data_IF_010042272507
#
_entry.id   IF_010042272507
#
_cell.length_a   1.000
_cell.length_b   1.000
_cell.length_c   1.000
_cell.angle_alpha   90.00
_cell.angle_beta   90.00
_cell.angle_gamma   90.00
#
_symmetry.space_group_name_H-M   'P 1'
#
loop_
_entity.id
_entity.type
_entity.pdbx_description
1 polymer ?
#
# COMPACT_ATOMS: atom_id res chain seq x y z
N UNK A 1 11.84 -0.85 -20.74
CA UNK A 1 11.46 -1.83 -19.41
C UNK A 1 11.88 -0.59 -18.20
N UNK A 2 11.19 -0.16 -17.51
CA UNK A 2 11.35 0.41 -16.22
C UNK A 2 11.99 -0.41 -15.09
N UNK A 3 12.72 0.40 -14.50
CA UNK A 3 13.01 -0.15 -13.32
C UNK A 3 14.13 -1.59 -13.21
N UNK A 4 14.23 -2.27 -12.39
CA UNK A 4 15.87 -3.62 -12.11
C UNK A 4 15.20 -4.88 -11.82
N UNK A 5 15.21 -5.84 -11.67
CA UNK A 5 15.19 -7.03 -10.95
C UNK A 5 15.67 -7.02 -9.78
N UNK A 6 15.40 -7.19 -8.95
CA UNK A 6 16.55 -7.97 -7.81
C UNK A 6 15.45 -9.16 -6.86
N UNK A 7 16.67 -10.42 -6.14
CA UNK A 7 16.05 -11.14 -5.46
C UNK A 7 16.35 -10.74 -4.03
N UNK A 8 15.22 -10.46 -3.28
CA UNK A 8 15.81 -10.87 -1.92
C UNK A 8 16.04 -12.12 -1.15
N UNK A 9 17.40 -12.21 -0.89
CA UNK A 9 17.63 -13.21 -0.36
C UNK A 9 16.55 -13.68 1.48
N UNK A 10 16.44 -12.63 1.88
CA UNK A 10 16.04 -12.99 3.34
C UNK A 10 14.16 -12.92 3.58
N UNK A 11 13.96 -12.48 2.27
CA UNK A 11 12.17 -13.59 2.24
C UNK A 11 11.91 -14.14 0.86
N UNK A 12 12.88 -14.72 0.21
CA UNK A 12 12.83 -15.57 -0.93
C UNK A 12 11.78 -14.60 -2.33
N UNK A 13 11.90 -13.55 -1.63
CA UNK A 13 11.06 -12.90 -3.29
C UNK A 13 12.10 -12.35 -3.95
N UNK A 14 11.32 -11.73 -5.25
CA UNK A 14 12.01 -11.25 -6.25
C UNK A 14 11.39 -10.04 -6.15
N UNK A 15 12.09 -8.63 -6.49
CA UNK A 15 11.45 -7.59 -6.57
C UNK A 15 11.79 -6.59 -8.08
N UNK A 16 10.56 -5.49 -8.17
CA UNK A 16 11.01 -4.57 -9.25
C UNK A 16 11.25 -2.99 -8.44
N UNK A 17 12.62 -2.65 -8.85
CA UNK A 17 12.93 -1.25 -8.22
C UNK A 17 13.47 -0.24 -9.15
N UNK A 18 12.95 1.04 -9.23
CA UNK A 18 13.52 1.50 -9.93
C UNK A 18 13.32 3.50 -9.45
N UNK A 19 13.66 4.33 -10.38
CA UNK A 19 13.24 5.57 -9.73
C UNK A 19 11.95 5.99 -10.76
N UNK A 20 11.30 6.97 -9.86
CA UNK A 20 9.90 7.43 -10.72
C UNK A 20 9.92 9.18 -10.12
N UNK A 21 9.54 10.27 -10.73
CA UNK A 21 10.04 11.40 -10.47
C UNK A 21 10.72 11.65 -8.78
N UNK A 22 11.94 11.08 -8.89
CA UNK A 22 13.03 11.58 -8.23
C UNK A 22 13.23 10.24 -6.94
N UNK A 23 11.87 9.66 -7.05
CA UNK A 23 11.75 8.95 -5.89
C UNK A 23 12.25 7.08 -6.04
N UNK A 24 13.28 6.82 -5.52
CA UNK A 24 13.22 5.04 -4.97
C UNK A 24 12.06 4.53 -5.31
N UNK A 25 11.17 3.47 -5.79
CA UNK A 25 10.04 2.59 -5.85
C UNK A 25 10.75 1.21 -5.58
N UNK A 26 9.64 0.54 -4.76
CA UNK A 26 10.14 -1.21 -4.43
C UNK A 26 8.41 -1.56 -4.85
N UNK A 27 8.40 -2.31 -5.24
CA UNK A 27 7.70 -3.36 -5.53
C UNK A 27 8.46 -5.24 -5.99
N UNK A 28 7.25 -5.41 -4.66
CA UNK A 28 7.53 -7.44 -4.54
C UNK A 28 6.12 -7.76 -4.95
N UNK A 29 5.10 -7.22 -5.26
CA UNK A 29 3.97 -7.90 -5.20
C UNK A 29 3.21 -7.30 -6.68
N UNK A 30 2.75 -8.57 -7.54
CA UNK A 30 2.21 -8.35 -8.93
C UNK A 30 0.78 -7.69 -9.01
N UNK A 31 -0.46 -6.91 -9.56
CA UNK A 31 -1.29 -7.25 -9.17
C UNK A 31 -1.80 -8.20 -10.33
N UNK A 32 -2.92 -8.78 -10.13
CA UNK A 32 -3.75 -9.79 -11.31
C UNK A 32 -4.74 -9.33 -10.77
N UNK A 33 -6.16 -10.26 -11.28
CA UNK A 33 -7.67 -10.33 -11.59
C UNK A 33 -8.10 -10.00 -10.02
N UNK A 34 -7.45 -11.31 -8.93
CA UNK A 34 -8.00 -11.90 -8.09
C UNK A 34 -6.85 -10.81 -6.55
N UNK A 35 -6.02 -10.16 -7.11
CA UNK A 35 -5.27 -9.30 -6.08
C UNK A 35 -4.15 -9.16 -6.13
N UNK A 36 -3.10 -8.87 -5.38
CA UNK A 36 -1.61 -9.06 -5.49
C UNK A 36 -0.98 -9.98 -5.09
N UNK A 37 -0.59 -10.69 -5.80
CA UNK A 37 0.21 -11.61 -5.87
C UNK A 37 1.45 -11.56 -5.45
N UNK A 38 2.71 -12.27 -4.34
CA UNK A 38 3.75 -12.31 -4.37
C UNK A 38 4.47 -12.33 -5.35
N UNK A 39 6.05 -11.87 -5.98
CA UNK A 39 6.27 -12.10 -6.66
C UNK A 39 7.65 -13.25 -6.26
N UNK A 40 7.11 -14.53 -6.40
CA UNK A 40 8.03 -15.68 -6.22
C UNK A 40 8.83 -16.30 -7.01
N UNK A 41 8.71 -16.04 -8.01
CA UNK A 41 9.27 -16.32 -9.20
C UNK A 41 9.80 -15.03 -10.33
N UNK A 42 11.05 -15.48 -10.56
CA UNK A 42 11.60 -14.22 -11.74
C UNK A 42 10.39 -13.97 -13.14
N UNK A 43 9.87 -14.89 -13.53
CA UNK A 43 9.07 -14.83 -14.47
C UNK A 43 7.83 -13.75 -13.62
N UNK A 44 7.29 -13.66 -12.59
CA UNK A 44 6.29 -12.92 -12.02
C UNK A 44 6.81 -11.34 -11.93
N UNK A 45 8.23 -11.51 -11.69
CA UNK A 45 8.78 -10.50 -11.11
C UNK A 45 8.69 -9.59 -12.89
N UNK A 46 9.22 -9.81 -14.06
CA UNK A 46 9.40 -9.76 -15.27
C UNK A 46 7.84 -9.43 -15.72
N UNK A 47 6.90 -10.17 -15.47
CA UNK A 47 5.40 -9.70 -15.61
C UNK A 47 5.16 -8.19 -14.71
N UNK A 48 5.61 -8.32 -13.63
CA UNK A 48 5.52 -6.95 -12.24
C UNK A 48 6.12 -5.73 -13.52
N UNK A 49 7.76 -6.02 -14.11
CA UNK A 49 8.18 -4.83 -14.54
C UNK A 49 7.51 -4.16 -15.88
N UNK A 50 6.79 -5.32 -16.57
CA UNK A 50 5.89 -5.34 -18.22
C UNK A 50 4.88 -3.94 -17.81
N UNK A 51 3.87 -4.57 -16.91
CA UNK A 51 2.97 -4.43 -16.12
C UNK A 51 3.37 -2.66 -15.78
N UNK A 52 4.14 -2.34 -14.87
CA UNK A 52 4.45 -0.95 -14.41
C UNK A 52 5.43 -0.42 -15.85
N UNK A 53 6.49 -0.51 -16.36
CA UNK A 53 6.46 -0.43 -18.09
C UNK A 53 5.28 0.87 -18.78
N UNK A 54 4.41 -0.34 -18.57
CA UNK A 54 3.33 -0.13 -19.90
C UNK A 54 2.36 0.96 -18.80
N UNK A 55 2.04 1.42 -17.40
CA UNK A 55 1.30 2.29 -17.41
C UNK A 55 2.17 3.43 -17.33
N UNK A 56 3.71 3.77 -16.80
CA UNK A 56 4.72 4.66 -17.11
C UNK A 56 4.58 5.17 -18.95
N UNK A 57 4.11 4.10 -19.42
CA UNK A 57 4.10 4.34 -20.98
C UNK A 57 2.87 5.13 -20.99
N UNK A 58 1.90 4.73 -20.53
CA UNK A 58 0.44 5.27 -21.04
C UNK A 58 0.45 6.51 -20.02
N UNK A 59 1.00 6.48 -19.31
CA UNK A 59 1.00 8.16 -18.26
C UNK A 59 -0.01 7.79 -17.09
N UNK A 60 -0.63 6.25 -16.52
CA UNK A 60 -1.51 5.98 -15.78
C UNK A 60 -0.92 4.78 -14.54
N UNK A 61 0.72 5.39 -14.12
CA UNK A 61 1.09 4.98 -13.03
C UNK A 61 0.82 5.64 -11.93
N UNK A 62 0.50 4.73 -11.26
CA UNK A 62 0.20 5.03 -9.68
C UNK A 62 1.13 3.83 -8.85
N UNK A 63 2.01 4.30 -7.92
CA UNK A 63 2.22 3.40 -6.84
C UNK A 63 1.77 3.18 -5.74
N UNK A 64 0.35 3.10 -5.76
CA UNK A 64 -0.58 2.64 -4.40
C UNK A 64 -0.83 1.39 -5.18
N UNK A 65 -1.24 1.22 -6.60
CA UNK A 65 -1.48 -0.31 -7.83
C UNK A 65 -0.59 -1.05 -6.86
N UNK A 66 0.20 -0.89 -7.43
CA UNK A 66 1.45 -1.79 -6.59
C UNK A 66 1.62 -2.33 -5.59
N UNK A 67 1.54 -1.54 -4.01
CA UNK A 67 1.68 -1.75 -2.84
C UNK A 67 0.46 -2.61 -2.55
N UNK A 68 0.73 -3.48 -1.68
CA UNK A 68 -0.41 -4.12 -0.57
C UNK A 68 -0.97 -2.94 0.15
N UNK A 69 -2.13 -2.49 0.41
CA UNK A 69 -2.96 -1.48 1.69
C UNK A 69 -2.21 -2.64 2.92
N UNK A 70 -1.81 -1.92 3.73
CA UNK A 70 -1.36 -2.53 4.80
C UNK A 70 -3.07 -2.60 5.37
N UNK A 71 -3.40 -3.66 5.93
CA UNK A 71 -4.62 -4.09 6.51
C UNK A 71 -4.33 -4.01 7.81
N UNK A 72 -3.24 -3.77 8.06
CA UNK A 72 -3.27 -3.83 9.39
C UNK A 72 -2.46 -2.72 9.90
N UNK A 73 -2.30 -1.53 9.36
CA UNK A 73 -2.91 0.27 9.76
C UNK A 73 -3.57 0.62 10.88
N UNK A 74 -3.22 1.05 12.13
CA UNK A 74 -3.92 1.37 13.01
C UNK A 74 -5.31 2.15 12.52
N UNK A 75 -4.85 3.41 11.79
CA UNK A 75 -5.61 3.92 11.00
C UNK A 75 -6.86 3.13 9.83
N UNK A 76 -6.48 2.63 9.20
CA UNK A 76 -7.69 1.98 8.58
C UNK A 76 -8.47 0.87 9.03
N UNK A 77 -7.98 0.70 10.50
CA UNK A 77 -8.79 0.14 11.43
C UNK A 77 -9.93 0.63 12.07
N UNK A 78 -9.09 1.95 12.89
CA UNK A 78 -10.30 3.32 12.91
C UNK A 78 -11.22 3.31 12.19
N UNK A 79 -10.62 3.57 11.08
CA UNK A 79 -12.08 4.27 9.95
C UNK A 79 -12.91 3.26 9.78
N UNK A 80 -12.20 1.88 9.37
CA UNK A 80 -13.49 1.11 8.97
C UNK A 80 -14.04 0.68 10.56
N UNK A 81 -13.73 0.63 11.46
CA UNK A 81 -14.71 0.91 12.94
C UNK A 81 -15.46 1.52 13.28
N UNK A 82 -15.17 3.01 12.71
CA UNK A 82 -15.77 4.14 13.50
C UNK A 82 -16.97 4.15 12.54
N UNK A 83 -16.91 3.47 10.67
CA UNK A 83 -18.03 3.49 9.71
C UNK A 83 -18.61 2.55 10.35
N UNK A 84 -18.78 1.69 10.82
CA UNK A 84 -19.24 0.20 11.40
C UNK A 84 -20.08 0.53 12.34
N UNK A 85 -19.75 1.56 13.16
CA UNK A 85 -20.17 2.08 14.56
C UNK A 85 -21.13 3.18 14.26
N UNK A 86 -21.33 4.28 13.17
CA UNK A 86 -21.34 5.26 13.03
C UNK A 86 -23.20 4.77 12.93
N UNK A 87 -23.94 4.12 12.49
CA UNK A 87 -25.46 3.68 12.73
C UNK A 87 -26.44 3.73 14.29
N UNK A 88 -24.91 3.29 14.67
CA UNK A 88 -25.64 3.35 16.23
C UNK A 88 -24.93 3.87 17.08
N UNK A 89 -24.41 4.89 16.67
CA UNK A 89 -24.17 6.30 17.38
C UNK A 89 -25.15 7.40 17.49
N UNK A 90 -25.25 8.38 18.13
CA UNK A 90 -25.71 9.84 17.81
C UNK A 90 -24.85 11.00 17.14
N UNK A 91 -25.44 11.85 16.44
CA UNK A 91 -24.44 12.63 15.42
C UNK A 91 -23.38 13.32 16.40
N UNK A 92 -23.99 13.59 17.88
CA UNK A 92 -23.07 14.49 18.56
C UNK A 92 -21.88 13.11 18.91
N UNK A 93 -22.63 12.47 19.17
CA UNK A 93 -21.09 10.80 19.45
C UNK A 93 -20.76 10.58 18.20
N UNK A 94 -20.92 10.75 17.40
CA UNK A 94 -19.68 10.12 15.87
C UNK A 94 -19.02 11.32 15.58
N UNK A 95 -19.20 12.77 16.22
CA UNK A 95 -18.58 13.79 16.28
C UNK A 95 -17.17 13.78 16.82
N UNK A 96 -17.61 13.64 18.09
CA UNK A 96 -16.70 13.75 19.19
C UNK A 96 -15.74 12.60 19.02
N UNK A 97 -16.00 11.63 18.54
CA UNK A 97 -15.19 10.18 18.30
C UNK A 97 -13.95 10.63 17.06
N UNK A 98 -14.72 11.03 16.09
CA UNK A 98 -14.36 11.27 14.72
C UNK A 98 -13.19 12.65 15.23
N UNK A 99 -13.60 13.41 16.29
CA UNK A 99 -12.67 14.52 16.42
C UNK A 99 -11.25 13.83 17.39
N UNK A 100 -11.80 12.82 18.15
CA UNK A 100 -10.55 12.27 19.38
C UNK A 100 -9.97 11.79 18.01
N UNK A 101 -10.31 10.77 17.46
CA UNK A 101 -9.66 9.95 16.86
C UNK A 101 -8.75 10.26 15.88
N UNK A 102 -9.30 11.81 15.22
CA UNK A 102 -8.59 12.92 14.28
C UNK A 102 -7.30 13.42 15.04
N UNK A 103 -7.61 14.01 16.47
CA UNK A 103 -6.27 14.85 17.09
C UNK A 103 -5.83 14.50 17.77
N UNK A 104 -5.85 13.08 18.14
CA UNK A 104 -5.37 12.40 19.44
C UNK A 104 -4.52 10.98 19.03
N UNK A 105 -5.09 10.05 17.97
CA UNK A 105 -5.33 8.60 17.83
C UNK A 105 -4.27 9.12 16.47
N UNK A 106 -4.98 8.94 15.35
CA UNK A 106 -3.68 9.13 14.15
C UNK A 106 -2.95 9.71 14.64
N UNK A 107 -2.05 10.78 15.18
CA UNK A 107 -1.16 11.69 14.56
C UNK A 107 -0.01 10.59 15.67
N UNK A 108 -0.57 10.05 16.60
CA UNK A 108 0.48 9.03 17.02
C UNK A 108 0.94 7.51 16.69
N UNK A 109 -0.73 7.07 16.39
CA UNK A 109 -0.64 5.49 16.30
C UNK A 109 -0.81 5.43 14.84
N UNK A 110 -1.53 6.56 14.14
CA UNK A 110 -2.31 6.20 12.50
C UNK A 110 -0.80 5.72 11.56
N UNK A 111 0.45 6.55 11.39
CA UNK A 111 1.57 6.46 10.52
C UNK A 111 2.80 5.65 11.12
N UNK A 112 2.56 4.83 12.42
CA UNK A 112 3.88 4.42 13.16
C UNK A 112 3.91 3.16 12.50
N UNK A 113 4.28 3.13 11.06
CA UNK A 113 5.22 2.36 10.71
C UNK A 113 6.49 1.87 10.72
N UNK A 114 7.07 1.79 11.91
CA UNK A 114 8.53 1.54 12.67
C UNK A 114 9.60 2.67 11.74
N UNK A 115 9.62 3.67 12.42
CA UNK A 115 11.29 4.00 11.62
C UNK A 115 12.01 3.17 12.68
N UNK A 116 12.83 2.08 12.28
CA UNK A 116 13.55 1.05 12.14
C UNK A 116 14.00 0.72 10.81
#
# INVERSE_FOLDING_TARGET
MWGKIGFNKQRGLYYVSGKWQGKRQYYSQCPTHNGLIPCGTRRIAERLQESISIDIENGQFSPEKYKASKPLHLENYIEKWLALKKPELSEATDYDYSNSLNRHVKPVLGDNTYRT
#
